data_IF_058390781970
#
_entry.id   IF_058390781970
#
_cell.length_a   1.000
_cell.length_b   1.000
_cell.length_c   1.000
_cell.angle_alpha   90.00
_cell.angle_beta   90.00
_cell.angle_gamma   90.00
#
_symmetry.space_group_name_H-M   'P 1'
#
loop_
_entity.id
_entity.type
_entity.pdbx_description
1 polymer ?
#
# COMPACT_ATOMS: atom_id res chain seq x y z
N UNK A 1 -0.25 5.43 25.04
CA UNK A 1 -1.27 5.25 24.03
C UNK A 1 -2.70 4.89 24.27
N UNK A 2 -3.59 5.51 24.49
CA UNK A 2 -5.23 4.69 23.74
C UNK A 2 -5.50 5.25 23.02
N UNK A 3 -6.47 4.95 22.05
CA UNK A 3 -7.77 5.24 20.73
C UNK A 3 -8.74 4.99 21.72
N UNK A 4 -9.48 6.45 21.18
CA UNK A 4 -11.23 6.48 21.34
C UNK A 4 -11.91 5.90 20.27
N UNK A 5 -11.78 5.58 19.41
CA UNK A 5 -12.25 4.90 18.13
C UNK A 5 -11.74 3.48 18.05
N UNK A 6 -12.36 2.60 18.43
CA UNK A 6 -12.35 1.28 17.74
C UNK A 6 -12.71 0.31 16.76
N UNK A 7 -13.34 1.50 15.81
CA UNK A 7 -14.19 0.98 14.85
C UNK A 7 -12.84 0.91 13.17
N UNK A 8 -13.00 0.32 11.98
CA UNK A 8 -12.19 0.27 10.81
C UNK A 8 -12.70 -0.22 10.06
N UNK A 9 -12.42 -0.25 9.26
CA UNK A 9 -12.52 -0.82 7.55
C UNK A 9 -11.49 -1.50 7.03
N UNK A 10 -11.55 -3.00 7.15
CA UNK A 10 -10.41 -3.87 6.89
C UNK A 10 -10.94 -4.49 5.64
N UNK A 11 -9.95 -4.64 4.67
CA UNK A 11 -10.07 -6.00 3.59
C UNK A 11 -10.12 -7.01 3.90
N UNK A 12 -10.81 -7.84 3.86
CA UNK A 12 -11.38 -8.82 4.22
C UNK A 12 -11.17 -10.32 3.09
N UNK A 13 -10.98 -11.48 3.47
CA UNK A 13 -11.04 -12.75 2.37
C UNK A 13 -9.93 -12.24 0.78
N UNK A 14 -8.86 -11.50 1.18
CA UNK A 14 -7.45 -11.21 0.43
C UNK A 14 -6.62 -12.38 0.11
N UNK A 15 -6.87 -12.95 -1.07
CA UNK A 15 -5.30 -13.76 -1.48
C UNK A 15 -4.69 -13.52 -2.28
N UNK A 16 -3.30 -13.48 -1.97
CA UNK A 16 -2.21 -13.10 -3.00
C UNK A 16 -2.12 -14.24 -4.21
N UNK A 17 -2.53 -14.26 -5.34
CA UNK A 17 -1.80 -15.13 -6.34
C UNK A 17 -0.35 -15.27 -6.63
N UNK A 18 -0.09 -16.08 -5.38
CA UNK A 18 1.64 -16.10 -5.90
C UNK A 18 2.25 -17.38 -6.93
N UNK A 19 1.25 -18.15 -7.13
CA UNK A 19 1.81 -18.77 -8.59
C UNK A 19 1.83 -18.13 -9.29
N UNK A 20 0.45 -17.31 -10.14
CA UNK A 20 0.30 -16.57 -11.48
C UNK A 20 1.94 -15.40 -10.75
N UNK A 21 2.29 -14.99 -10.06
CA UNK A 21 3.00 -13.98 -10.03
C UNK A 21 4.66 -15.05 -9.30
N UNK A 22 4.96 -16.23 -9.28
CA UNK A 22 6.01 -16.62 -9.19
C UNK A 22 6.65 -16.63 -7.83
N UNK A 23 5.94 -15.41 -7.05
CA UNK A 23 6.42 -15.41 -5.65
C UNK A 23 6.87 -16.39 -4.79
N UNK A 24 7.66 -16.98 -4.33
CA UNK A 24 8.01 -17.79 -3.10
C UNK A 24 6.86 -17.45 -2.19
N UNK A 25 6.50 -18.43 -1.61
CA UNK A 25 5.19 -18.59 -0.63
C UNK A 25 5.94 -17.95 1.04
N UNK A 26 7.48 -18.05 1.07
CA UNK A 26 8.28 -18.33 2.22
C UNK A 26 8.42 -16.43 2.33
N UNK A 27 8.73 -16.16 1.26
CA UNK A 27 8.65 -14.49 1.16
C UNK A 27 7.49 -13.67 1.46
N UNK A 28 6.53 -13.97 1.22
CA UNK A 28 5.47 -13.30 1.17
C UNK A 28 4.75 -12.68 2.92
N UNK A 29 5.09 -13.42 3.71
CA UNK A 29 4.58 -12.70 5.19
C UNK A 29 5.64 -11.67 5.17
N UNK A 30 6.59 -11.55 4.86
CA UNK A 30 7.69 -10.36 4.61
C UNK A 30 7.00 -8.84 3.42
N UNK A 31 6.43 -9.57 2.43
CA UNK A 31 5.85 -8.26 1.94
C UNK A 31 5.01 -7.81 2.62
N UNK A 32 4.87 -6.47 2.80
CA UNK A 32 3.23 -5.64 3.64
C UNK A 32 2.46 -5.92 2.29
N UNK A 33 1.07 -6.31 2.34
CA UNK A 33 0.19 -6.27 1.48
C UNK A 33 -0.41 -5.16 0.99
N UNK A 34 0.01 -3.53 1.22
CA UNK A 34 0.13 -2.89 0.51
C UNK A 34 0.46 -3.07 -1.12
N UNK A 35 1.96 -3.68 -0.96
CA UNK A 35 2.77 -4.03 -2.31
C UNK A 35 1.90 -5.03 -3.13
N UNK A 36 1.39 -6.07 -2.59
CA UNK A 36 0.49 -7.44 -3.06
C UNK A 36 -0.96 -7.04 -3.65
N UNK A 37 -1.42 -5.86 -2.63
CA UNK A 37 -2.75 -5.34 -3.51
C UNK A 37 -2.06 -4.25 -4.79
N UNK A 38 -1.24 -3.73 -4.84
CA UNK A 38 -1.23 -2.93 -5.64
C UNK A 38 -0.95 -3.53 -7.05
N UNK A 39 0.23 -4.81 -7.00
CA UNK A 39 0.24 -5.57 -7.84
C UNK A 39 -1.27 -6.20 -8.43
N UNK A 40 -1.99 -6.42 -7.74
CA UNK A 40 -3.58 -6.96 -7.72
C UNK A 40 -4.35 -6.54 -8.72
N UNK A 41 -4.40 -5.10 -8.03
CA UNK A 41 -5.62 -4.44 -8.53
C UNK A 41 -4.81 -3.60 -10.12
N UNK A 42 -3.69 -3.42 -9.95
CA UNK A 42 -3.01 -2.87 -11.54
C UNK A 42 -3.60 -4.20 -12.53
N UNK A 43 -3.06 -4.83 -12.70
CA UNK A 43 -3.38 -6.65 -13.05
C UNK A 43 -4.83 -6.54 -13.86
N UNK A 44 -5.64 -6.42 -12.59
CA UNK A 44 -7.37 -5.84 -13.28
C UNK A 44 -7.57 -5.04 -13.69
N UNK A 45 -7.07 -3.83 -13.46
CA UNK A 45 -7.13 -2.94 -14.09
C UNK A 45 -6.62 -3.04 -15.71
N UNK A 46 -5.65 -3.52 -16.12
CA UNK A 46 -5.12 -3.74 -17.30
C UNK A 46 -6.39 -4.82 -17.56
N UNK A 47 -6.34 -5.70 -17.25
CA UNK A 47 -7.41 -6.17 -17.89
C UNK A 47 -9.09 -5.66 -18.15
N UNK A 48 -9.34 -4.70 -17.15
CA UNK A 48 -10.66 -4.26 -17.54
C UNK A 48 -10.29 -3.19 -18.33
N UNK A 49 -9.45 -2.21 -18.75
CA UNK A 49 -8.81 -1.53 -19.73
C UNK A 49 -9.18 -2.48 -21.20
N UNK A 50 -9.30 -3.94 -21.28
CA UNK A 50 -9.21 -4.57 -22.32
C UNK A 50 -7.93 -5.08 -23.34
N UNK A 51 -6.72 -4.93 -22.56
CA UNK A 51 -5.44 -6.08 -22.26
C UNK A 51 -5.30 -6.98 -21.85
N UNK A 52 -5.08 -7.62 -22.18
CA UNK A 52 -4.79 -9.22 -21.91
C UNK A 52 -4.33 -10.70 -22.89
N UNK A 53 -4.55 -12.09 -22.17
CA UNK A 53 -4.37 -12.88 -23.07
C UNK A 53 -5.33 -13.35 -24.25
N UNK A 54 -6.21 -12.60 -24.09
CA UNK A 54 -7.61 -12.69 -25.36
C UNK A 54 -7.85 -11.18 -25.71
N UNK A 55 -6.97 -10.17 -25.25
CA UNK A 55 -7.28 -9.09 -25.81
C UNK A 55 -6.84 -8.31 -26.64
N UNK A 56 -6.49 -6.66 -26.28
CA UNK A 56 -4.93 -5.82 -26.69
C UNK A 56 -4.15 -6.11 -26.18
N UNK A 57 -2.53 -6.23 -26.60
CA UNK A 57 -1.60 -5.91 -26.23
C UNK A 57 -1.06 -4.76 -25.33
N UNK A 58 -0.69 -4.74 -24.08
CA UNK A 58 -0.49 -3.37 -23.23
C UNK A 58 0.81 -3.25 -24.07
N UNK A 59 1.20 -2.28 -24.43
CA UNK A 59 2.24 -1.44 -24.15
C UNK A 59 3.50 -0.88 -23.48
N UNK A 60 4.02 -2.59 -22.98
CA UNK A 60 4.68 -2.02 -21.64
C UNK A 60 6.28 -1.41 -21.79
N UNK A 61 6.73 -1.65 -23.11
CA UNK A 61 8.03 -0.70 -22.91
C UNK A 61 7.47 0.84 -22.92
N UNK A 62 6.22 1.39 -23.06
CA UNK A 62 5.92 3.10 -22.68
C UNK A 62 4.95 2.77 -21.88
N UNK A 63 4.91 2.27 -20.88
CA UNK A 63 3.86 2.07 -19.50
C UNK A 63 4.78 1.92 -18.39
N UNK A 64 4.09 2.89 -17.48
CA UNK A 64 4.49 3.76 -16.52
C UNK A 64 3.58 3.23 -15.16
N UNK A 65 4.22 3.24 -14.08
CA UNK A 65 3.10 3.53 -12.87
C UNK A 65 4.01 4.25 -11.78
N UNK A 66 2.73 5.00 -11.64
CA UNK A 66 3.23 5.77 -10.24
C UNK A 66 2.02 5.51 -8.70
N UNK A 67 2.36 4.87 -7.89
CA UNK A 67 1.30 4.58 -6.52
C UNK A 67 2.02 5.48 -5.63
N UNK A 68 0.69 5.96 -4.78
CA UNK A 68 0.55 6.97 -3.57
C UNK A 68 0.54 6.09 -2.60
N UNK A 69 1.49 5.99 -1.76
CA UNK A 69 1.45 5.41 -0.65
C UNK A 69 2.09 6.21 0.77
N UNK A 70 1.73 6.60 1.48
CA UNK A 70 2.25 7.53 2.57
C UNK A 70 3.03 7.44 3.81
N UNK A 71 2.43 5.92 4.13
CA UNK A 71 2.97 5.62 5.59
C UNK A 71 3.86 3.92 5.41
N UNK A 72 4.15 3.30 4.40
CA UNK A 72 4.31 2.18 4.08
C UNK A 72 3.87 0.87 3.85
N UNK A 73 2.93 0.91 4.97
CA UNK A 73 1.92 0.43 5.43
C UNK A 73 2.45 -0.13 6.84
N UNK A 74 2.00 -1.96 7.39
CA UNK A 74 1.92 -2.42 8.67
C UNK A 74 3.45 -2.93 9.04
N UNK A 75 3.62 -3.35 8.08
CA UNK A 75 4.87 -4.71 8.18
C UNK A 75 6.13 -3.63 8.92
N UNK A 76 6.46 -2.26 8.23
CA UNK A 76 7.22 -1.91 8.88
C UNK A 76 7.12 -1.77 10.44
N UNK A 77 6.31 -1.59 11.27
CA UNK A 77 5.86 -0.94 12.62
C UNK A 77 6.00 -2.17 13.32
N UNK A 78 5.46 -3.48 12.88
CA UNK A 78 6.02 -4.93 13.21
C UNK A 78 6.79 -5.21 13.19
N UNK A 79 7.85 -5.05 12.25
CA UNK A 79 9.44 -5.33 12.33
C UNK A 79 10.00 -4.55 13.18
N UNK A 80 9.77 -3.09 13.21
CA UNK A 80 10.25 -2.36 14.63
C UNK A 80 9.74 -2.50 16.00
N UNK A 81 8.87 -2.79 16.10
CA UNK A 81 8.52 -3.63 17.33
C UNK A 81 9.18 -4.72 17.70
N UNK A 82 9.62 -6.03 16.56
CA UNK A 82 10.51 -7.00 17.29
C UNK A 82 12.14 -6.48 17.48
N UNK A 83 12.76 -5.48 16.70
CA UNK A 83 13.97 -5.05 16.58
C UNK A 83 13.54 -3.99 18.33
N UNK A 84 12.67 -3.07 18.60
CA UNK A 84 13.09 -2.64 20.06
C UNK A 84 12.28 -3.15 20.80
N UNK A 85 11.88 -4.05 20.73
CA UNK A 85 11.27 -4.99 22.06
C UNK A 85 12.31 -5.63 22.87
N UNK A 86 13.40 -6.11 22.21
CA UNK A 86 14.59 -6.53 22.86
C UNK A 86 15.28 -5.59 23.82
N UNK A 87 15.69 -4.19 22.93
CA UNK A 87 16.16 -3.08 23.71
C UNK A 87 15.33 -2.85 25.41
N UNK A 88 13.60 -2.77 24.93
CA UNK A 88 12.81 -2.64 25.60
C UNK A 88 12.96 -3.54 26.73
N UNK A 89 13.37 -4.95 26.50
CA UNK A 89 13.70 -6.10 27.59
C UNK A 89 14.66 -5.97 28.52
N UNK A 90 15.74 -5.08 27.69
CA UNK A 90 16.84 -5.28 28.63
C UNK A 90 16.34 -3.75 29.41
N UNK A 91 16.00 -3.18 29.10
CA UNK A 91 15.61 -2.39 30.07
C UNK A 91 15.21 -2.82 31.45
N UNK A 92 14.15 -2.99 31.16
CA UNK A 92 12.73 -3.62 31.69
C UNK A 92 13.70 -4.64 33.15
N UNK A 93 14.84 -5.86 32.47
CA UNK A 93 15.32 -6.69 33.19
C UNK A 93 16.63 -5.30 34.05
N UNK A 94 16.72 -4.73 33.88
CA UNK A 94 17.69 -3.59 34.46
C UNK A 94 16.85 -3.05 35.43
N UNK A 95 15.40 -3.27 35.60
CA UNK A 95 14.72 -2.70 36.55
C UNK A 95 13.91 -3.75 37.54
N UNK A 96 14.53 -4.91 37.66
CA UNK A 96 13.80 -5.96 38.05
C UNK A 96 12.88 -7.12 37.45
N UNK A 97 12.97 -7.28 36.02
CA UNK A 97 12.15 -8.10 35.50
C UNK A 97 12.82 -9.18 35.41
N UNK A 98 11.81 -10.81 36.08
CA UNK A 98 12.45 -11.80 35.79
C UNK A 98 12.99 -12.34 34.61
N UNK A 99 14.46 -13.25 34.67
CA UNK A 99 14.75 -13.72 33.32
C UNK A 99 13.81 -14.57 32.51
N UNK A 100 13.03 -15.03 33.42
CA UNK A 100 11.92 -16.11 32.54
C UNK A 100 10.49 -14.95 31.91
N UNK A 101 9.97 -14.50 32.64
CA UNK A 101 9.49 -13.45 32.12
C UNK A 101 9.80 -12.53 31.20
N UNK A 102 11.20 -12.03 30.98
CA UNK A 102 11.95 -11.32 29.19
C UNK A 102 11.72 -12.54 28.38
N UNK A 103 11.72 -14.03 28.52
CA UNK A 103 11.91 -15.03 27.95
C UNK A 103 10.69 -14.75 27.08
N UNK A 104 9.51 -15.39 28.34
CA UNK A 104 8.06 -15.37 27.62
C UNK A 104 7.44 -14.00 26.80
N UNK A 105 8.01 -12.86 27.28
CA UNK A 105 7.44 -11.82 26.41
C UNK A 105 8.18 -11.97 25.32
N UNK A 106 9.71 -12.12 24.58
CA UNK A 106 10.40 -12.18 23.72
C UNK A 106 9.50 -13.15 22.83
N UNK A 107 9.19 -13.95 23.27
CA UNK A 107 8.34 -15.24 23.08
C UNK A 107 7.12 -15.07 22.02
N UNK A 108 6.38 -13.89 22.80
CA UNK A 108 5.06 -13.93 22.20
C UNK A 108 5.30 -12.20 21.24
N UNK A 109 6.51 -11.87 21.26
CA UNK A 109 6.48 -11.14 20.35
C UNK A 109 7.31 -11.41 19.21
N UNK A 110 8.00 -12.50 19.08
CA UNK A 110 8.61 -13.43 17.64
C UNK A 110 7.39 -14.16 17.17
N UNK A 111 6.01 -14.12 18.04
CA UNK A 111 4.91 -14.86 17.28
C UNK A 111 4.06 -13.75 16.54
N UNK A 112 4.11 -12.75 17.04
CA UNK A 112 3.42 -11.73 16.97
C UNK A 112 4.20 -10.60 15.57
N UNK A 113 5.22 -10.58 15.45
CA UNK A 113 5.81 -9.63 14.40
C UNK A 113 6.59 -10.73 13.56
N UNK A 114 6.83 -10.32 12.07
CA UNK A 114 8.00 -10.58 11.14
C UNK A 114 8.84 -11.27 11.72
N UNK A 115 9.83 -11.75 11.27
CA UNK A 115 11.10 -12.48 10.94
C UNK A 115 11.98 -11.14 9.94
N UNK A 116 12.75 -10.90 10.81
CA UNK A 116 13.84 -9.89 9.81
C UNK A 116 14.65 -10.14 9.22
N UNK A 117 14.73 -10.27 7.86
CA UNK A 117 15.67 -11.03 7.06
C UNK A 117 15.74 -9.85 5.66
N UNK A 118 16.85 -10.73 4.61
CA UNK A 118 16.83 -9.71 3.35
C UNK A 118 15.78 -9.51 2.49
N UNK A 119 14.78 -9.83 3.11
CA UNK A 119 13.25 -9.58 2.14
C UNK A 119 12.36 -8.81 3.00
N UNK A 120 12.99 -8.15 4.16
CA UNK A 120 12.19 -7.41 5.33
C UNK A 120 12.19 -6.03 4.42
N UNK A 121 13.48 -5.46 4.20
CA UNK A 121 13.58 -3.86 3.60
C UNK A 121 12.64 -3.64 2.19
N UNK A 122 12.72 -4.40 1.41
CA UNK A 122 12.19 -4.44 0.23
C UNK A 122 10.85 -4.72 0.38
N UNK A 123 10.40 -5.72 1.50
CA UNK A 123 8.81 -6.15 2.05
C UNK A 123 8.42 -4.52 2.37
N UNK A 124 8.63 -3.82 2.95
CA UNK A 124 8.13 -2.40 3.99
C UNK A 124 8.60 -1.24 3.14
N UNK A 125 8.99 -0.90 2.19
CA UNK A 125 9.46 0.24 1.80
C UNK A 125 8.57 1.06 0.73
N UNK A 126 7.71 1.84 0.95
CA UNK A 126 6.55 2.65 0.14
C UNK A 126 7.30 2.69 -1.14
N UNK A 127 8.24 3.44 -1.56
CA UNK A 127 8.99 3.33 -2.92
C UNK A 127 8.92 1.91 -3.96
N UNK A 128 9.14 0.66 -3.03
CA UNK A 128 8.80 -0.12 -3.50
C UNK A 128 7.33 -0.95 -4.44
N UNK A 129 6.22 -0.07 -3.61
CA UNK A 129 5.32 -0.64 -4.20
C UNK A 129 5.26 -0.59 -5.99
N UNK A 130 5.36 0.71 -6.31
CA UNK A 130 5.51 0.94 -7.23
C UNK A 130 6.76 0.27 -8.23
N UNK A 131 7.71 -0.31 -8.09
CA UNK A 131 9.10 -0.83 -8.77
C UNK A 131 8.68 -1.98 -8.35
N UNK A 132 7.64 -3.02 -7.80
CA UNK A 132 6.98 -4.62 -7.48
C UNK A 132 5.79 -4.39 -8.25
N UNK A 133 5.02 -3.61 -8.99
CA UNK A 133 4.12 -3.08 -9.78
C UNK A 133 4.81 -3.29 -11.22
N UNK A 134 6.03 -2.52 -11.60
CA UNK A 134 6.31 -2.73 -12.49
C UNK A 134 6.93 -3.62 -13.33
N UNK A 135 8.10 -4.69 -12.30
CA UNK A 135 8.61 -5.54 -12.35
C UNK A 135 8.08 -6.86 -12.72
N UNK A 136 6.67 -7.21 -11.73
CA UNK A 136 5.56 -8.07 -11.91
C UNK A 136 4.69 -7.95 -13.19
N UNK A 137 4.30 -6.99 -13.67
CA UNK A 137 4.13 -6.30 -14.86
C UNK A 137 4.40 -6.14 -16.12
N UNK A 138 5.85 -6.29 -16.06
CA UNK A 138 7.79 -5.57 -17.41
C UNK A 138 6.70 -4.39 -18.10
N UNK A 139 6.94 -3.64 -16.75
CA UNK A 139 6.50 -1.94 -17.49
C UNK A 139 7.86 -1.37 -17.57
N UNK A 140 8.02 -0.83 -18.14
CA UNK A 140 9.81 -0.40 -18.56
C UNK A 140 9.50 1.21 -18.71
N UNK A 141 8.28 1.73 -18.37
CA UNK A 141 8.23 3.53 -18.39
C UNK A 141 8.37 3.73 -17.22
N UNK A 142 8.24 5.46 -16.66
CA UNK A 142 8.75 6.10 -15.78
C UNK A 142 8.09 4.94 -14.75
N UNK A 143 8.56 4.81 -13.42
CA UNK A 143 8.20 3.78 -12.35
C UNK A 143 8.46 4.84 -10.87
N UNK A 144 7.63 5.46 -10.22
CA UNK A 144 8.00 6.01 -8.40
C UNK A 144 6.72 6.00 -7.80
N UNK A 145 6.93 6.03 -6.27
CA UNK A 145 5.99 6.29 -5.52
C UNK A 145 5.62 7.87 -5.07
N UNK A 146 4.88 8.31 -4.88
CA UNK A 146 4.33 9.66 -4.46
C UNK A 146 3.80 9.80 -2.93
N UNK A 147 4.18 10.57 -2.11
CA UNK A 147 3.65 10.74 -0.85
C UNK A 147 3.35 12.13 -0.62
N UNK A 148 2.11 12.65 -0.65
CA UNK A 148 1.42 13.99 -0.42
C UNK A 148 0.83 13.96 0.73
N UNK A 149 0.99 12.75 1.79
CA UNK A 149 -0.22 12.57 2.76
C UNK A 149 -1.88 12.06 2.25
N UNK A 150 -2.50 12.79 2.93
CA UNK A 150 -4.23 12.42 2.28
C UNK A 150 -4.35 12.99 1.11
N UNK A 151 -3.66 14.08 0.55
CA UNK A 151 -3.61 14.13 -1.21
C UNK A 151 -2.88 13.35 -1.82
N UNK A 152 -1.87 12.10 -1.58
CA UNK A 152 -1.72 11.45 -2.02
C UNK A 152 -1.85 10.75 -3.53
N UNK A 153 -3.33 9.95 -3.52
CA UNK A 153 -3.79 9.46 -4.47
C UNK A 153 -3.96 10.91 -5.76
N UNK A 154 -4.09 11.72 -5.46
CA UNK A 154 -4.42 12.79 -7.01
C UNK A 154 -3.23 13.16 -7.15
N UNK A 155 -2.14 13.42 -6.49
CA UNK A 155 -1.05 14.04 -6.81
C UNK A 155 -0.21 12.79 -7.95
N UNK A 156 -0.26 11.42 -7.10
CA UNK A 156 -0.55 10.37 -8.04
C UNK A 156 -0.96 10.54 -9.93
N UNK A 157 -2.38 10.97 -9.50
CA UNK A 157 -3.17 11.19 -11.01
C UNK A 157 -2.47 12.43 -11.61
N UNK A 158 -1.98 13.38 -11.24
CA UNK A 158 -1.66 14.69 -11.65
C UNK A 158 -0.20 14.40 -12.16
N UNK A 159 0.87 13.41 -11.51
CA UNK A 159 1.83 13.44 -12.07
C UNK A 159 1.54 12.46 -13.55
N UNK A 160 1.01 11.30 -13.08
CA UNK A 160 0.73 10.66 -14.37
C UNK A 160 0.04 11.48 -16.00
N UNK A 161 -0.53 12.33 -15.49
CA UNK A 161 -1.07 13.28 -16.54
C UNK A 161 0.20 13.70 -17.02
N UNK A 162 0.80 14.38 -16.24
CA UNK A 162 2.18 15.13 -17.11
C UNK A 162 2.74 14.40 -17.49
N UNK A 163 3.20 13.58 -17.28
CA UNK A 163 3.98 12.11 -18.16
C UNK A 163 3.77 11.74 -19.40
N UNK A 164 2.02 11.50 -19.52
CA UNK A 164 1.33 11.22 -20.26
C UNK A 164 1.75 12.83 -21.63
N UNK A 165 1.45 13.81 -20.81
CA UNK A 165 1.79 14.87 -21.68
C UNK A 165 2.57 15.24 -22.11
N UNK A 166 3.90 15.36 -21.15
CA UNK A 166 5.38 15.51 -22.12
C UNK A 166 5.81 14.04 -22.67
N UNK A 167 4.90 13.18 -23.26
CA UNK A 167 5.29 11.66 -24.01
C UNK A 167 6.56 11.10 -23.14
N UNK A 168 6.85 11.20 -22.06
CA UNK A 168 7.69 10.23 -21.53
C UNK A 168 7.20 8.72 -21.23
N UNK A 169 5.83 8.63 -21.43
CA UNK A 169 5.20 7.36 -21.34
C UNK A 169 3.65 7.18 -22.44
N UNK A 170 3.33 6.65 -23.07
CA UNK A 170 2.09 6.49 -23.48
C UNK A 170 0.64 5.92 -23.02
N UNK A 171 1.00 4.66 -22.05
CA UNK A 171 0.22 4.57 -20.88
C UNK A 171 0.56 4.77 -18.92
N UNK A 172 -0.24 5.12 -18.24
CA UNK A 172 0.37 5.24 -16.98
C UNK A 172 -0.71 4.42 -16.03
N UNK A 173 0.02 3.95 -15.04
CA UNK A 173 -1.16 3.27 -13.96
C UNK A 173 -0.71 4.27 -13.02
N UNK A 174 -2.00 4.97 -12.46
CA UNK A 174 -1.93 6.53 -11.29
C UNK A 174 -2.92 5.61 -10.29
N UNK A 175 -2.35 4.97 -9.45
CA UNK A 175 -2.83 4.05 -8.16
C UNK A 175 -2.39 4.95 -6.56
N UNK A 176 -2.91 3.89 -5.89
CA UNK A 176 -2.94 4.39 -4.49
C UNK A 176 -3.46 2.56 -3.71
N UNK A 177 -2.82 2.72 -2.27
CA UNK A 177 -2.45 1.50 -1.47
C UNK A 177 -2.45 2.19 -0.35
N UNK A 178 -2.99 1.90 0.93
CA UNK A 178 -2.73 2.16 2.02
C UNK A 178 -3.34 1.14 3.00
N UNK A 179 -2.19 0.69 3.81
CA UNK A 179 -2.72 -0.49 5.16
C UNK A 179 -2.24 0.24 6.68
N UNK A 180 -2.49 1.16 7.01
CA UNK A 180 -1.54 1.57 8.10
C UNK A 180 -3.25 1.71 9.13
N UNK A 181 -3.09 0.98 10.09
CA UNK A 181 -4.52 0.35 10.52
C UNK A 181 -3.97 -0.07 12.04
N UNK A 182 -2.61 -0.27 12.46
CA UNK A 182 -2.25 -0.57 13.36
C UNK A 182 -2.22 0.31 14.84
N UNK A 183 -2.21 -0.09 16.33
CA UNK A 183 -2.43 0.46 17.41
C UNK A 183 -1.49 2.04 17.31
N UNK A 184 -0.63 2.16 16.81
CA UNK A 184 0.43 3.09 17.03
C UNK A 184 -0.28 4.30 16.03
N UNK A 185 -0.43 4.25 14.85
CA UNK A 185 -1.28 5.07 14.03
C UNK A 185 -2.93 5.44 14.68
N UNK A 186 -4.06 4.85 15.18
CA UNK A 186 -4.76 4.55 15.75
C UNK A 186 -4.31 5.81 16.85
N UNK A 187 -3.75 5.68 17.97
CA UNK A 187 -3.03 6.44 18.85
C UNK A 187 -3.07 7.59 18.80
N UNK A 188 -2.22 8.08 17.88
CA UNK A 188 -1.60 9.13 16.90
C UNK A 188 -2.92 10.24 16.05
N UNK A 189 -3.64 9.26 15.42
CA UNK A 189 -4.70 9.95 15.39
C UNK A 189 -5.90 10.30 15.81
N UNK A 190 -6.06 9.58 17.40
CA UNK A 190 -6.78 10.27 18.31
C UNK A 190 -6.12 11.11 19.20
N UNK A 191 -5.02 11.29 19.61
CA UNK A 191 -3.84 11.93 20.13
C UNK A 191 -4.07 13.54 19.41
N UNK A 192 -4.85 13.62 18.18
CA UNK A 192 -5.18 14.82 17.26
C UNK A 192 -6.55 15.15 17.46
N UNK A 193 -7.11 14.18 18.03
CA UNK A 193 -8.53 14.29 17.91
C UNK A 193 -9.08 14.10 16.66
N UNK A 194 -8.92 13.53 15.27
CA UNK A 194 -9.08 13.53 14.18
C UNK A 194 -10.07 12.20 13.54
N UNK A 195 -10.25 11.19 14.77
CA UNK A 195 -11.28 10.16 14.36
C UNK A 195 -12.62 10.19 14.61
N UNK A 196 -13.25 9.89 14.11
CA UNK A 196 -14.95 9.18 15.02
C UNK A 196 -15.06 8.15 15.88
N UNK A 197 -15.20 8.27 16.60
CA UNK A 197 -15.48 6.96 17.53
C UNK A 197 -16.78 6.08 16.88
N UNK A 198 -17.72 6.62 15.69
CA UNK A 198 -18.83 5.89 15.28
C UNK A 198 -19.17 5.95 14.21
N UNK A 199 -18.86 7.20 13.06
CA UNK A 199 -18.87 6.65 11.76
C UNK A 199 -18.53 7.54 10.87
N UNK A 200 -18.04 7.69 9.29
CA UNK A 200 -17.64 8.78 8.86
C UNK A 200 -18.78 9.16 7.90
N UNK A 201 -19.00 10.75 8.00
CA UNK A 201 -20.07 11.47 7.94
C UNK A 201 -19.69 12.35 7.02
N UNK A 202 -18.76 12.73 5.58
CA UNK A 202 -18.14 13.51 4.66
C UNK A 202 -19.22 14.30 4.18
N UNK A 203 -18.65 15.91 4.71
CA UNK A 203 -20.13 17.08 3.91
C UNK A 203 -21.37 17.31 4.97
N UNK A 204 -21.17 16.50 5.69
CA UNK A 204 -22.54 16.70 7.04
C UNK A 204 -22.40 17.42 8.14
N UNK A 205 -23.36 17.69 8.53
CA UNK A 205 -23.26 19.22 9.72
C UNK A 205 -22.85 18.42 11.01
N UNK A 206 -22.87 16.87 11.29
CA UNK A 206 -22.87 15.61 12.26
C UNK A 206 -21.32 15.40 12.15
N UNK A 207 -20.52 15.66 10.95
CA UNK A 207 -18.66 15.45 10.86
C UNK A 207 -18.29 15.61 11.95
N UNK A 208 -17.99 14.68 12.95
CA UNK A 208 -17.34 14.63 14.07
C UNK A 208 -15.93 13.85 14.19
N UNK A 209 -15.42 13.31 12.88
CA UNK A 209 -13.97 12.94 12.39
C UNK A 209 -13.99 11.98 11.12
N UNK A 210 -12.95 11.33 10.76
CA UNK A 210 -13.09 10.30 10.11
C UNK A 210 -12.89 8.82 10.38
N UNK A 211 -12.99 7.61 9.91
CA UNK A 211 -13.26 6.51 10.64
C UNK A 211 -12.14 5.39 9.08
N UNK A 212 -11.06 5.28 9.97
CA UNK A 212 -9.51 4.59 8.90
C UNK A 212 -10.52 3.15 8.73
N UNK A 213 -9.64 3.78 7.42
CA UNK A 213 -9.97 2.12 6.52
C UNK A 213 -8.51 1.84 5.74
N UNK A 214 -8.45 0.34 4.85
CA UNK A 214 -7.35 0.34 3.78
C UNK A 214 -7.76 -0.12 2.63
N UNK A 215 -7.04 -0.23 1.53
CA UNK A 215 -7.20 -0.92 0.19
C UNK A 215 -6.43 -0.51 -0.70
N UNK A 216 -6.82 -0.86 -1.94
CA UNK A 216 -6.06 0.01 -2.96
C UNK A 216 -6.90 0.45 -4.25
N UNK A 217 -6.63 1.06 -5.02
CA UNK A 217 -7.10 1.60 -5.79
C UNK A 217 -6.08 2.09 -7.35
N UNK A 218 -6.39 1.96 -8.41
CA UNK A 218 -5.61 2.36 -9.54
C UNK A 218 -6.57 2.39 -10.82
N UNK A 219 -5.83 3.61 -12.02
CA UNK A 219 -6.69 3.86 -13.03
C UNK A 219 -5.85 4.09 -14.02
N UNK A 220 -5.98 3.11 -15.38
CA UNK A 220 -5.42 3.27 -16.33
C UNK A 220 -5.33 4.48 -17.34
N UNK A 221 -4.40 5.36 -17.12
CA UNK A 221 -4.74 6.76 -17.76
C UNK A 221 -3.60 6.53 -19.52
N UNK A 222 -4.39 7.27 -20.31
CA UNK A 222 -3.66 7.43 -21.87
C UNK A 222 -4.25 8.86 -22.44
N UNK A 223 -3.64 9.20 -22.98
CA UNK A 223 -3.97 10.34 -23.79
C UNK A 223 -4.87 10.23 -24.30
N UNK A 224 -6.26 11.04 -25.09
CA UNK A 224 -7.55 11.03 -25.49
C UNK A 224 -6.98 10.77 -26.83
N UNK A 225 -6.28 11.46 -27.31
CA UNK A 225 -6.12 11.13 -28.82
C UNK A 225 -5.87 9.82 -29.12
N UNK A 226 -5.02 9.10 -28.35
CA UNK A 226 -4.87 8.06 -28.57
C UNK A 226 -4.85 6.91 -28.02
N UNK A 227 -6.30 7.01 -26.97
CA UNK A 227 -6.95 5.75 -26.58
C UNK A 227 -8.85 6.22 -27.81
N UNK A 228 -8.71 7.35 -28.35
CA UNK A 228 -9.87 6.95 -29.48
C UNK A 228 -8.83 6.19 -30.78
N UNK A 229 -7.82 6.49 -30.87
CA UNK A 229 -6.65 5.91 -32.17
C UNK A 229 -7.48 4.55 -32.13
N UNK A 230 -6.63 3.91 -31.02
CA UNK A 230 -6.69 2.46 -30.49
C UNK A 230 -7.53 1.88 -30.15
N UNK A 231 -9.14 2.70 -30.42
CA UNK A 231 -10.36 2.09 -29.83
C UNK A 231 -10.38 1.67 -28.76
N UNK A 232 -9.91 2.26 -27.82
CA UNK A 232 -10.00 1.89 -26.15
C UNK A 232 -11.63 2.44 -25.51
N UNK A 233 -11.85 1.58 -24.65
CA UNK A 233 -12.86 2.09 -23.54
C UNK A 233 -12.49 3.05 -23.09
N UNK A 234 -13.17 4.46 -22.93
CA UNK A 234 -13.06 5.50 -22.44
C UNK A 234 -14.55 5.95 -21.43
N UNK A 235 -13.94 5.52 -20.36
CA UNK A 235 -14.74 6.02 -18.84
C UNK A 235 -14.90 7.16 -18.62
N UNK A 236 -14.06 8.09 -18.40
CA UNK A 236 -13.83 9.66 -18.03
C UNK A 236 -12.56 10.25 -18.78
N UNK A 237 -13.10 11.29 -18.73
CA UNK A 237 -11.76 12.28 -19.60
C UNK A 237 -11.52 13.77 -18.14
N UNK A 238 -10.25 13.83 -17.90
CA UNK A 238 -9.48 14.52 -16.54
C UNK A 238 -8.90 15.84 -17.68
#
# INVERSE_FOLDING_TARGET
GFTYSKIGAFVEGYEFDWRRWRQPPGTLPQIDPCQLWAVSVSAKAIEQAGYGDDGKVFPRERAGVVFANALGGENRNLSNIRVWSNHTAELAKQHGMPASAKESFMEDVNEQSPKVDEDTMPGELANVVSGRVANLLDLQGPNHAMDAACASSMAAVMDACRLLQTRQADVMLAGATDRTMDPATYAKFSAIGALSPTHSTPFDARANGFVMGEGAGVMVLKRLSDAISDDDVIHAVI
#
